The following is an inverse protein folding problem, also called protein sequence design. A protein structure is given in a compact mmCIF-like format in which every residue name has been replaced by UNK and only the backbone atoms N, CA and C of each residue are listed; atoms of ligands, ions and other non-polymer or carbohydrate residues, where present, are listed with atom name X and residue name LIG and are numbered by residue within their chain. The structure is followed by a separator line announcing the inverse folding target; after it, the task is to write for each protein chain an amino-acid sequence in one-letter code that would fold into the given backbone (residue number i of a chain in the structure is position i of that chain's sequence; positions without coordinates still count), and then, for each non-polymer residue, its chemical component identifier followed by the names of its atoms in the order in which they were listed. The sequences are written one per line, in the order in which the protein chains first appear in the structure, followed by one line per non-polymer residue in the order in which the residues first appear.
data_IF_039577398537
#
_entry.id   IF_039577398537
#
_cell.length_a   1.000
_cell.length_b   1.000
_cell.length_c   1.000
_cell.angle_alpha   90.00
_cell.angle_beta   90.00
_cell.angle_gamma   90.00
#
_symmetry.space_group_name_H-M   'P 1'
#
loop_
_entity.id
_entity.type
_entity.pdbx_description
1 polymer ?
#
# COMPACT_ATOMS: atom_id res chain seq x y z
N UNK A 1 -7.57 -29.34 -19.34
CA UNK A 1 -9.00 -28.71 -18.99
C UNK A 1 -9.06 -27.53 -18.51
N UNK A 2 -9.98 -27.02 -19.45
CA UNK A 2 -10.52 -25.28 -19.27
C UNK A 2 -11.53 -25.30 -18.63
N UNK A 3 -11.86 -25.79 -17.12
CA UNK A 3 -13.00 -25.67 -16.79
C UNK A 3 -14.21 -24.31 -16.70
N UNK A 4 -14.68 -24.34 -17.75
CA UNK A 4 -15.69 -23.37 -17.84
C UNK A 4 -16.13 -22.51 -16.34
N UNK A 5 -15.60 -21.22 -16.38
CA UNK A 5 -15.58 -20.20 -15.14
C UNK A 5 -17.24 -20.42 -14.58
N UNK A 6 -17.85 -20.09 -13.74
CA UNK A 6 -18.97 -20.13 -13.38
C UNK A 6 -19.29 -18.53 -12.75
N UNK A 7 -19.89 -17.79 -13.77
CA UNK A 7 -19.75 -16.17 -13.45
C UNK A 7 -20.31 -15.71 -11.95
N UNK A 8 -21.55 -17.04 -11.37
CA UNK A 8 -21.90 -16.72 -10.40
C UNK A 8 -21.39 -16.70 -8.93
N UNK A 9 -19.96 -17.64 -9.37
CA UNK A 9 -19.46 -18.49 -8.28
C UNK A 9 -18.14 -16.78 -8.49
N UNK A 10 -17.48 -16.70 -9.66
CA UNK A 10 -16.92 -15.37 -9.64
C UNK A 10 -17.51 -14.24 -9.25
N UNK A 11 -18.57 -13.70 -9.37
CA UNK A 11 -19.27 -12.88 -8.47
C UNK A 11 -19.26 -12.48 -7.04
N UNK A 12 -19.87 -14.40 -6.84
CA UNK A 12 -19.93 -14.00 -5.59
C UNK A 12 -18.80 -14.02 -4.62
N UNK A 13 -17.35 -14.89 -5.33
CA UNK A 13 -16.08 -14.48 -4.55
C UNK A 13 -15.44 -13.07 -4.72
N UNK A 14 -16.27 -12.11 -5.91
CA UNK A 14 -15.68 -10.90 -5.50
C UNK A 14 -16.10 -10.34 -4.41
N UNK A 15 -17.94 -10.69 -4.31
CA UNK A 15 -18.42 -9.99 -3.22
C UNK A 15 -18.28 -10.37 -2.10
N UNK A 16 -17.44 -11.62 -1.98
CA UNK A 16 -17.14 -11.93 -0.49
C UNK A 16 -16.12 -11.15 -0.35
N UNK A 17 -14.96 -11.00 -1.12
CA UNK A 17 -13.41 -10.33 -1.19
C UNK A 17 -13.95 -9.17 -0.77
N UNK A 18 -14.52 -8.34 -1.28
CA UNK A 18 -15.58 -6.81 -1.50
C UNK A 18 -15.85 -6.65 0.24
N UNK A 19 -16.76 -7.92 0.70
CA UNK A 19 -17.34 -7.71 2.01
C UNK A 19 -16.42 -8.02 2.98
N UNK A 20 -15.40 -8.65 2.79
CA UNK A 20 -14.46 -8.88 4.41
C UNK A 20 -13.53 -7.80 4.14
N UNK A 21 -13.82 -6.97 3.54
CA UNK A 21 -13.19 -5.15 4.12
C UNK A 21 -14.05 -4.37 4.53
N UNK A 22 -15.45 -4.76 4.78
CA UNK A 22 -16.59 -3.89 5.04
C UNK A 22 -15.94 -4.01 6.49
N UNK A 23 -15.45 -5.35 7.39
CA UNK A 23 -14.95 -5.81 8.94
C UNK A 23 -13.67 -4.70 9.28
N UNK A 24 -13.18 -4.19 7.95
CA UNK A 24 -11.99 -3.46 8.76
C UNK A 24 -12.61 -1.92 9.15
N UNK A 25 -11.96 -1.78 10.33
CA UNK A 25 -12.72 -0.27 11.37
C UNK A 25 -11.81 0.73 10.44
N UNK A 26 -12.47 1.48 10.28
CA UNK A 26 -11.69 2.84 9.86
C UNK A 26 -10.76 3.87 10.34
N UNK A 27 -9.46 4.07 9.92
CA UNK A 27 -8.88 4.77 10.56
C UNK A 27 -9.23 6.35 11.11
N UNK A 28 -9.99 6.53 10.08
CA UNK A 28 -10.67 8.11 9.70
C UNK A 28 -9.51 9.26 9.37
N UNK A 29 -7.86 8.53 8.93
CA UNK A 29 -7.31 9.48 8.61
C UNK A 29 -7.33 9.84 6.80
N UNK A 30 -5.70 10.67 6.73
CA UNK A 30 -6.03 10.76 5.16
C UNK A 30 -4.82 10.50 4.66
N UNK A 31 -5.11 9.64 3.37
CA UNK A 31 -3.83 8.73 2.87
C UNK A 31 -3.88 9.12 1.48
N UNK A 32 -2.73 9.24 1.24
CA UNK A 32 -2.20 8.98 -0.29
C UNK A 32 -1.61 7.76 -1.20
N UNK A 33 -2.58 6.92 -1.60
CA UNK A 33 -2.09 5.31 -1.84
C UNK A 33 -0.84 5.63 -3.28
N UNK A 34 0.30 5.43 -3.31
CA UNK A 34 1.16 5.86 -3.76
C UNK A 34 1.26 4.65 -4.77
N UNK A 35 0.78 3.85 -6.05
CA UNK A 35 1.24 2.63 -7.01
C UNK A 35 2.12 2.82 -8.07
N UNK A 36 3.03 2.27 -7.58
CA UNK A 36 4.06 1.56 -8.87
C UNK A 36 2.92 0.74 -9.79
N UNK A 37 3.19 1.46 -11.19
CA UNK A 37 2.34 0.66 -11.89
C UNK A 37 3.44 0.46 -13.07
N UNK A 38 4.86 0.35 -13.04
CA UNK A 38 6.52 -0.42 -13.70
C UNK A 38 5.52 -1.72 -14.32
N UNK A 39 6.63 -1.99 -15.39
CA UNK A 39 6.71 -3.62 -15.87
C UNK A 39 6.75 -4.69 -15.03
N UNK A 40 8.26 -4.08 -13.99
CA UNK A 40 8.51 -5.20 -12.90
C UNK A 40 7.27 -5.46 -12.51
N UNK A 41 6.25 -4.80 -12.05
CA UNK A 41 4.84 -5.23 -10.93
C UNK A 41 4.40 -6.24 -11.71
N UNK A 42 4.56 -6.81 -13.05
CA UNK A 42 3.22 -7.48 -13.26
C UNK A 42 4.13 -8.94 -13.13
N UNK A 43 5.11 -9.10 -12.20
CA UNK A 43 5.76 -10.56 -11.72
C UNK A 43 4.79 -10.75 -10.78
N UNK A 44 4.53 -12.11 -11.19
CA UNK A 44 4.07 -13.22 -9.54
C UNK A 44 4.87 -12.55 -8.09
N UNK A 45 4.01 -12.60 -7.50
CA UNK A 45 3.99 -12.12 -6.26
C UNK A 45 4.70 -13.81 -5.53
N UNK A 46 6.09 -14.25 -4.91
CA UNK A 46 6.59 -15.49 -4.37
C UNK A 46 6.20 -16.79 -5.54
N UNK A 47 5.48 -18.02 -5.42
CA UNK A 47 5.11 -18.43 -6.01
C UNK A 47 3.73 -18.88 -6.39
N UNK A 48 2.99 -17.54 -6.47
CA UNK A 48 1.64 -17.01 -6.71
C UNK A 48 1.34 -16.86 -8.00
N UNK A 49 -0.11 -17.09 -8.33
CA UNK A 49 -0.26 -16.47 -9.39
C UNK A 49 -0.97 -15.09 -9.99
N UNK A 50 -0.70 -14.34 -8.42
CA UNK A 50 -1.46 -12.87 -8.34
C UNK A 50 -0.05 -12.07 -8.22
N UNK A 51 0.38 -11.00 -9.94
CA UNK A 51 1.48 -10.10 -9.85
C UNK A 51 1.22 -9.13 -8.56
N UNK A 52 2.46 -8.58 -8.77
CA UNK A 52 2.56 -7.58 -7.39
C UNK A 52 1.32 -6.58 -7.48
N UNK A 53 1.57 -6.21 -9.15
CA UNK A 53 0.42 -5.13 -9.18
C UNK A 53 -0.94 -5.74 -9.16
N UNK A 54 -1.36 -6.46 -8.92
CA UNK A 54 -3.03 -7.13 -8.42
C UNK A 54 -3.18 -7.10 -7.27
N UNK A 55 -1.98 -7.34 -6.35
CA UNK A 55 -1.81 -7.86 -4.83
C UNK A 55 -2.06 -5.95 -4.49
N UNK A 56 -1.30 -5.12 -4.96
CA UNK A 56 -1.20 -3.83 -4.76
C UNK A 56 -2.43 -3.05 -5.07
N UNK A 57 -3.02 -3.13 -6.05
CA UNK A 57 -4.36 -2.75 -6.36
C UNK A 57 -5.40 -3.16 -5.44
N UNK A 58 -5.19 -4.41 -4.91
CA UNK A 58 -6.43 -5.57 -4.34
C UNK A 58 -6.34 -4.49 -2.44
N UNK A 59 -5.22 -4.52 -2.44
CA UNK A 59 -4.75 -3.57 -0.82
C UNK A 59 -4.94 -2.21 -0.84
N UNK A 60 -4.52 -1.49 -1.48
CA UNK A 60 -5.04 -0.18 -2.24
C UNK A 60 -6.61 -0.25 -2.11
N UNK A 61 -7.20 -0.88 -2.75
CA UNK A 61 -8.74 -1.33 -2.91
C UNK A 61 -9.82 -0.85 -1.25
N UNK A 62 -8.73 -1.66 -0.27
CA UNK A 62 -8.89 -1.62 1.37
C UNK A 62 -9.12 -0.54 1.49
N UNK A 63 -7.80 0.75 1.55
CA UNK A 63 -7.80 1.82 2.13
C UNK A 63 -8.56 2.76 1.46
N UNK A 64 -9.06 2.29 0.47
CA UNK A 64 -10.59 3.13 -0.95
C UNK A 64 -11.27 3.12 -0.19
N UNK A 65 -11.80 2.08 0.19
CA UNK A 65 -12.98 1.28 0.42
C UNK A 65 -13.33 2.16 1.89
N UNK A 66 -12.27 1.55 3.10
CA UNK A 66 -12.60 1.93 4.20
C UNK A 66 -12.27 3.20 4.60
N UNK A 67 -11.44 3.95 4.27
CA UNK A 67 -10.91 5.62 4.72
C UNK A 67 -11.67 6.59 4.36
N UNK A 68 -11.78 7.79 4.74
CA UNK A 68 -13.14 9.08 4.40
C UNK A 68 -12.60 9.97 3.46
N UNK A 69 -10.91 9.67 3.12
CA UNK A 69 -10.21 10.00 2.51
C UNK A 69 -8.77 9.16 1.93
N UNK A 70 -9.27 9.16 0.40
CA UNK A 70 -7.73 7.76 0.17
C UNK A 70 -7.53 8.72 -1.58
N UNK A 71 -6.62 9.04 -1.18
CA UNK A 71 -6.29 9.66 -3.00
C UNK A 71 -5.56 8.42 -3.68
N UNK A 72 -5.81 8.06 -4.86
CA UNK A 72 -4.84 7.46 -5.24
C UNK A 72 -3.72 8.03 -6.72
N UNK A 73 -2.52 7.72 -6.70
CA UNK A 73 -1.82 8.42 -7.23
C UNK A 73 -0.65 7.34 -7.51
N UNK A 74 -0.33 7.44 -9.03
CA UNK A 74 0.76 6.22 -9.96
C UNK A 74 1.96 7.17 -10.28
N UNK A 75 3.08 6.25 -10.52
CA UNK A 75 4.84 6.87 -10.85
C UNK A 75 4.28 6.16 -12.27
N UNK A 76 3.91 7.75 -13.04
CA UNK A 76 4.14 7.75 -14.21
C UNK A 76 4.87 8.35 -14.98
N UNK A 77 4.90 7.82 -16.57
CA UNK A 77 6.28 8.89 -17.66
C UNK A 77 6.65 10.04 -17.53
N UNK A 78 5.63 10.73 -16.87
CA UNK A 78 5.42 12.41 -17.18
C UNK A 78 5.45 12.88 -15.69
N UNK A 79 5.55 12.00 -14.91
CA UNK A 79 5.62 12.44 -13.67
C UNK A 79 4.65 11.90 -12.35
N UNK A 80 4.38 12.03 -11.03
CA UNK A 80 3.51 11.83 -10.61
C UNK A 80 2.37 12.61 -10.62
N UNK A 81 0.90 11.16 -11.17
CA UNK A 81 0.17 11.68 -11.60
C UNK A 81 -0.89 11.00 -10.75
N UNK A 82 -2.29 11.02 -10.57
CA UNK A 82 -3.73 10.81 -9.97
C UNK A 82 -4.20 9.48 -11.32
N UNK A 83 -3.95 7.93 -10.47
CA UNK A 83 -4.42 7.26 -11.06
C UNK A 83 -6.17 6.95 -11.33
N UNK A 84 -7.03 8.43 -11.27
CA UNK A 84 -8.10 8.11 -11.28
C UNK A 84 -9.13 6.64 -11.48
N UNK A 85 -8.88 6.04 -10.08
CA UNK A 85 -9.36 4.84 -9.63
C UNK A 85 -10.49 5.62 -8.63
N UNK A 86 -11.94 5.06 -9.03
CA UNK A 86 -12.71 4.99 -8.23
C UNK A 86 -13.15 3.55 -7.27
N UNK A 87 -14.06 4.18 -6.16
CA UNK A 87 -13.99 3.64 -4.74
C UNK A 87 -15.15 1.96 -5.05
N UNK A 88 -15.88 2.41 -6.11
CA UNK A 88 -17.22 1.11 -6.87
C UNK A 88 -16.13 0.12 -8.00
N UNK A 89 -15.02 0.78 -8.02
CA UNK A 89 -14.65 0.03 -9.69
C UNK A 89 -14.15 -1.50 -8.96
N UNK A 90 -14.04 -2.65 -10.17
CA UNK A 90 -13.59 -3.80 -9.59
C UNK A 90 -12.31 -4.11 -9.64
N UNK A 91 -11.23 -4.97 -9.43
CA UNK A 91 -10.35 -5.57 -9.04
C UNK A 91 -9.78 -5.73 -11.06
N UNK A 92 -10.83 -6.25 -11.57
CA UNK A 92 -9.75 -6.38 -13.29
C UNK A 92 -9.96 -4.84 -14.33
N UNK A 93 -11.12 -4.06 -13.66
CA UNK A 93 -11.24 -2.85 -14.15
C UNK A 93 -10.05 -1.70 -13.98
N UNK A 94 -9.85 -1.66 -12.44
CA UNK A 94 -8.52 -0.99 -11.90
C UNK A 94 -6.99 -1.44 -12.59
N UNK A 95 -7.17 -2.72 -12.98
CA UNK A 95 -5.98 -3.28 -13.53
C UNK A 95 -6.12 -3.12 -14.62
N UNK A 96 -7.18 -2.95 -15.85
CA UNK A 96 -7.31 -2.57 -16.83
C UNK A 96 -6.85 -1.43 -16.76
N UNK A 97 -6.88 0.11 -15.92
CA UNK A 97 -6.65 0.90 -16.03
C UNK A 97 -5.15 1.21 -15.92
N UNK A 98 -4.53 0.60 -14.83
CA UNK A 98 -3.13 0.67 -14.63
C UNK A 98 -2.28 -0.41 -16.04
N UNK A 99 -2.79 -1.08 -16.52
CA UNK A 99 -1.87 -1.48 -17.53
C UNK A 99 -1.75 -0.82 -18.99
N UNK A 100 -2.68 0.37 -18.88
CA UNK A 100 -2.72 1.46 -20.01
C UNK A 100 -1.82 2.39 -19.92
N UNK A 101 -1.72 2.63 -18.64
CA UNK A 101 -0.56 3.99 -18.51
C UNK A 101 1.08 3.82 -18.91
N UNK A 102 1.39 4.56 -19.23
CA UNK A 102 2.74 4.50 -19.64
C UNK A 102 3.45 4.69 -17.88
N UNK A 103 4.37 3.99 -17.52
CA UNK A 103 4.96 4.37 -16.53
C UNK A 103 6.40 5.13 -16.36
N UNK A 104 6.86 5.38 -15.09
CA UNK A 104 8.20 6.23 -14.64
C UNK A 104 9.20 5.49 -14.41
N UNK A 105 9.90 6.56 -13.70
CA UNK A 105 10.55 5.39 -12.32
C UNK A 105 9.90 5.96 -11.19
N UNK A 106 10.03 4.74 -10.40
CA UNK A 106 9.36 4.63 -9.14
C UNK A 106 9.96 5.28 -8.11
N UNK A 107 9.89 6.75 -8.10
CA UNK A 107 10.63 7.36 -7.05
C UNK A 107 9.51 6.96 -5.39
N UNK A 108 9.88 6.92 -4.40
CA UNK A 108 9.26 6.37 -3.01
C UNK A 108 9.15 7.83 -2.16
N UNK A 109 10.18 9.32 -2.64
CA UNK A 109 10.15 10.55 -2.03
C UNK A 109 8.96 11.23 -2.71
N UNK A 110 8.70 10.83 -3.72
CA UNK A 110 8.06 11.47 -4.72
C UNK A 110 6.50 12.05 -4.37
N UNK A 111 5.71 10.72 -3.55
CA UNK A 111 4.43 11.34 -3.37
C UNK A 111 4.33 12.28 -1.86
N UNK A 112 5.41 12.27 -0.96
CA UNK A 112 5.38 13.24 -0.05
C UNK A 112 5.57 14.67 -0.80
N UNK A 113 6.88 14.73 -1.78
CA UNK A 113 7.23 16.34 -2.41
C UNK A 113 5.97 16.83 -3.08
N UNK A 114 5.45 16.09 -4.07
CA UNK A 114 3.91 16.37 -5.00
C UNK A 114 3.12 16.55 -3.37
N UNK A 115 2.83 16.20 -2.70
CA UNK A 115 2.06 16.47 -1.53
C UNK A 115 2.44 17.61 -1.13
N UNK A 116 3.61 17.94 -0.96
CA UNK A 116 4.16 19.60 -0.56
C UNK A 116 3.78 20.83 -1.45
N UNK A 117 4.31 20.34 -2.58
CA UNK A 117 3.45 21.07 -4.09
C UNK A 117 2.29 21.56 -4.19
N UNK A 118 1.35 20.56 -3.88
CA UNK A 118 0.22 20.70 -3.89
C UNK A 118 -0.81 21.47 -3.10
N UNK A 119 -0.17 21.47 -1.64
CA UNK A 119 -0.32 21.98 -0.54
C UNK A 119 -1.73 20.83 0.29
N UNK A 120 -1.30 19.87 -0.32
CA UNK A 120 -2.49 18.37 0.18
C UNK A 120 -1.82 17.76 1.39
N UNK A 121 -2.79 17.93 2.28
CA UNK A 121 -2.58 17.07 3.58
C UNK A 121 -3.25 16.12 4.00
N UNK A 122 -1.91 15.18 4.35
CA UNK A 122 -2.27 13.49 4.39
C UNK A 122 -1.30 12.96 5.33
N UNK A 123 -1.99 12.41 6.09
CA UNK A 123 -1.93 11.96 7.68
C UNK A 123 -0.57 10.66 7.06
N UNK A 124 -1.28 9.80 5.97
CA UNK A 124 -0.48 8.16 5.72
C UNK A 124 -0.45 8.38 4.15
N UNK A 125 0.88 8.29 4.19
CA UNK A 125 1.41 7.47 2.54
C UNK A 125 1.76 6.26 2.74
N UNK A 126 1.07 5.68 1.65
CA UNK A 126 1.43 4.06 1.21
C UNK A 126 2.13 4.33 0.25
N UNK A 127 3.34 3.84 -0.23
CA UNK A 127 3.74 2.97 -1.46
C UNK A 127 4.39 1.71 -1.77
N UNK A 128 3.36 1.19 -3.14
CA UNK A 128 3.40 -0.14 -3.30
C UNK A 128 3.95 -0.01 -4.30
N UNK A 129 5.01 -1.11 -4.07
CA UNK A 129 6.34 -0.86 -4.91
C UNK A 129 6.47 -3.14 -4.85
N UNK A 130 6.98 -3.74 -5.89
CA UNK A 130 7.76 -4.66 -5.74
C UNK A 130 9.15 -4.34 -5.02
N UNK A 131 10.00 -3.85 -5.34
CA UNK A 131 11.30 -3.85 -4.82
C UNK A 131 12.40 -2.79 -5.56
N UNK A 132 11.86 -2.02 -6.08
CA UNK A 132 12.10 -0.57 -6.58
C UNK A 132 12.29 0.60 -5.42
N UNK A 133 13.30 0.37 -4.45
CA UNK A 133 12.97 1.58 -3.58
C UNK A 133 13.54 3.18 -4.14
N UNK A 134 13.77 3.11 -5.59
CA UNK A 134 14.26 4.11 -6.09
C UNK A 134 14.26 5.58 -5.60
N UNK A 135 15.52 6.52 -5.34
CA UNK A 135 15.02 7.77 -4.70
C UNK A 135 15.64 8.57 -6.04
N UNK A 136 15.09 9.62 -6.05
CA UNK A 136 15.95 10.64 -6.84
C UNK A 136 16.80 11.40 -5.99
N UNK A 137 17.02 12.81 -6.03
CA UNK A 137 18.10 13.84 -5.37
C UNK A 137 17.68 13.70 -3.38
N UNK A 138 16.46 13.27 -3.44
CA UNK A 138 16.15 13.22 -1.97
C UNK A 138 15.85 11.54 -1.76
N UNK A 139 16.29 11.15 -0.61
CA UNK A 139 15.82 10.12 0.31
C UNK A 139 14.45 10.00 0.91
N UNK A 140 13.31 9.12 0.81
CA UNK A 140 12.09 9.30 0.93
C UNK A 140 11.74 9.73 2.72
N UNK A 141 12.73 8.91 3.50
CA UNK A 141 12.78 9.72 4.79
C UNK A 141 13.11 11.35 5.03
N UNK A 142 13.65 11.52 4.15
CA UNK A 142 14.02 13.12 4.54
C UNK A 142 12.35 13.69 3.91
N UNK A 143 11.96 13.46 2.63
CA UNK A 143 10.91 13.62 2.03
C UNK A 143 9.66 13.99 2.83
N UNK A 144 9.57 12.61 3.63
CA UNK A 144 8.46 12.79 4.87
C UNK A 144 8.89 13.60 6.22
N UNK A 145 10.02 14.05 6.57
CA UNK A 145 10.46 14.55 7.58
C UNK A 145 10.53 16.06 7.12
N UNK A 146 10.63 16.33 5.92
CA UNK A 146 10.11 17.82 5.23
C UNK A 146 8.66 17.72 5.29
N UNK A 147 8.30 16.81 4.69
CA UNK A 147 6.29 16.99 4.91
C UNK A 147 6.26 17.60 6.18
N UNK A 148 6.22 16.40 6.97
CA UNK A 148 5.56 16.76 8.75
C UNK A 148 5.71 18.77 9.37
N UNK A 149 7.28 18.60 8.93
CA UNK A 149 7.74 20.26 8.92
C UNK A 149 6.67 21.11 8.41
N UNK A 150 6.85 21.11 6.73
CA UNK A 150 6.47 22.01 6.27
C UNK A 150 4.70 22.31 6.72
N UNK A 151 4.18 21.06 6.04
CA UNK A 151 2.76 21.04 6.30
C UNK A 151 2.01 21.18 7.59
N UNK A 152 3.05 20.85 8.54
CA UNK A 152 2.91 20.97 10.22
C UNK A 152 1.31 19.84 10.34
N UNK A 153 2.22 18.50 10.29
CA UNK A 153 1.63 17.40 10.24
C UNK A 153 3.00 16.42 11.08
N UNK A 154 3.16 16.69 12.04
CA UNK A 154 4.33 16.03 13.12
C UNK A 154 3.73 14.07 12.83
N UNK A 155 2.76 14.16 13.17
CA UNK A 155 2.81 12.76 12.62
C UNK A 155 2.36 11.72 11.49
N UNK A 156 2.48 12.34 10.26
CA UNK A 156 2.45 11.83 9.01
C UNK A 156 3.23 10.63 8.92
N UNK A 157 2.65 9.64 8.49
CA UNK A 157 3.25 8.04 8.46
C UNK A 157 3.61 7.76 7.10
N UNK A 158 4.78 7.26 6.83
CA UNK A 158 4.80 6.44 5.68
C UNK A 158 5.13 4.78 5.76
N UNK A 159 4.14 4.22 4.84
CA UNK A 159 4.22 3.23 4.64
C UNK A 159 5.10 2.53 3.54
N UNK A 160 5.77 1.98 3.33
CA UNK A 160 6.32 1.42 2.24
C UNK A 160 5.75 -0.36 2.19
N UNK A 161 5.25 -0.71 0.66
CA UNK A 161 5.12 -2.37 0.75
C UNK A 161 5.40 -2.51 -0.37
N UNK A 162 7.18 -3.29 -0.14
CA UNK A 162 7.68 -4.29 -1.30
C UNK A 162 7.34 -5.56 -0.93
N UNK A 163 6.62 -5.90 -2.73
CA UNK A 163 5.59 -6.83 -3.01
C UNK A 163 6.27 -8.48 -3.47
N UNK A 164 7.93 -7.63 -3.27
CA UNK A 164 8.91 -9.34 -3.61
C UNK A 164 9.51 -9.40 -2.41
N UNK A 165 10.22 -10.25 -2.28
CA UNK A 165 11.07 -10.33 -1.13
C UNK A 165 12.47 -9.97 -1.44
N UNK A 166 13.15 -9.25 -1.11
CA UNK A 166 14.73 -8.27 -1.39
C UNK A 166 15.00 -7.82 0.03
N UNK A 167 15.98 -7.39 0.37
CA UNK A 167 16.70 -7.15 1.70
C UNK A 167 16.62 -5.51 1.09
N UNK A 168 15.79 -4.88 0.90
CA UNK A 168 15.41 -3.51 1.16
C UNK A 168 14.81 -3.11 2.17
N UNK A 169 15.41 -1.54 2.83
CA UNK A 169 15.16 -0.77 3.62
C UNK A 169 14.69 0.70 3.22
N UNK A 170 13.72 1.17 3.18
CA UNK A 170 13.24 2.42 3.22
C UNK A 170 12.91 3.08 4.16
N UNK A 171 12.40 2.31 5.43
CA UNK A 171 12.15 3.27 6.46
C UNK A 171 13.44 3.35 7.52
N UNK A 172 13.57 4.29 8.05
CA UNK A 172 14.62 4.85 9.39
C UNK A 172 14.31 3.95 10.44
N UNK A 173 14.74 3.09 11.07
CA UNK A 173 14.73 2.75 11.77
C UNK A 173 14.46 3.37 13.29
N UNK A 174 15.03 4.61 13.62
CA UNK A 174 14.61 5.42 14.38
C UNK A 174 13.13 6.22 14.24
N UNK A 175 12.80 6.46 13.46
CA UNK A 175 11.20 7.09 13.28
C UNK A 175 9.90 6.43 13.45
N UNK A 176 9.18 6.09 14.36
CA UNK A 176 8.12 5.48 14.99
C UNK A 176 7.32 5.52 13.91
N UNK A 177 7.24 6.39 12.40
CA UNK A 177 6.04 6.87 11.88
C UNK A 177 6.76 6.30 10.47
N UNK A 178 7.36 5.46 10.27
CA UNK A 178 8.27 4.94 8.68
C UNK A 178 7.50 3.36 9.11
N UNK A 179 7.23 2.01 8.33
CA UNK A 179 7.00 1.30 8.57
C UNK A 179 7.39 0.61 6.70
N UNK A 180 8.52 -0.48 6.79
CA UNK A 180 8.50 -1.17 5.93
C UNK A 180 7.80 -2.30 5.97
N UNK A 181 6.81 -2.97 5.08
CA UNK A 181 5.73 -4.43 4.78
C UNK A 181 6.79 -5.08 3.85
N UNK A 182 6.95 -6.43 3.75
CA UNK A 182 7.45 -7.20 3.24
C UNK A 182 6.64 -8.36 2.66
N UNK A 183 6.08 -8.30 1.30
CA UNK A 183 5.22 -9.57 0.84
C UNK A 183 3.67 -9.33 0.89
N UNK A 184 2.82 -10.04 0.47
CA UNK A 184 1.50 -9.95 0.61
C UNK A 184 0.87 -11.18 1.51
N UNK A 185 -0.31 -10.47 2.47
CA UNK A 185 -0.75 -11.81 3.13
C UNK A 185 -2.05 -10.83 3.58
N UNK A 186 -2.95 -11.85 4.15
CA UNK A 186 -4.17 -11.46 4.26
C UNK A 186 -4.49 -10.24 6.01
N UNK A 187 -3.35 -10.50 6.66
CA UNK A 187 -3.01 -9.18 7.67
C UNK A 187 -2.01 -8.04 7.56
N UNK A 188 -1.66 -7.67 6.27
CA UNK A 188 -1.10 -6.50 5.61
C UNK A 188 -2.20 -5.33 6.64
N UNK A 189 -3.40 -5.73 6.11
CA UNK A 189 -4.65 -4.18 6.41
C UNK A 189 -4.86 -4.07 7.91
N UNK A 190 -4.96 -5.16 8.70
CA UNK A 190 -4.24 -5.00 10.68
C UNK A 190 -3.11 -4.36 10.70
N UNK A 191 -2.00 -4.97 10.44
CA UNK A 191 -1.27 -4.35 10.62
C UNK A 191 -0.70 -2.64 10.19
N UNK A 192 -1.77 -2.11 8.70
CA UNK A 192 -1.51 -1.13 8.36
C UNK A 192 -2.39 -0.08 9.52
N UNK A 193 -3.54 -0.36 9.71
CA UNK A 193 -4.25 -0.33 10.57
C UNK A 193 -3.99 -0.01 11.89
N UNK A 194 -3.07 -1.09 12.61
CA UNK A 194 -2.75 -0.92 13.83
C UNK A 194 -1.67 0.40 14.18
N UNK A 195 -0.91 0.25 12.76
CA UNK A 195 0.41 1.31 12.63
C UNK A 195 -0.25 2.72 12.51
N UNK A 196 -1.38 2.99 12.04
CA UNK A 196 -1.69 3.86 11.62
C UNK A 196 -2.55 4.77 13.12
N UNK A 197 -2.69 3.73 13.98
CA UNK A 197 -3.63 4.03 15.31
C UNK A 197 -2.35 4.33 16.15
N UNK A 198 -1.25 3.92 15.57
CA UNK A 198 0.16 4.12 16.65
C UNK A 198 0.11 2.98 17.87
N UNK A 199 -0.59 1.99 17.58
CA UNK A 199 -0.67 0.28 18.33
C UNK A 199 -0.05 -0.69 18.34
N UNK A 200 1.36 -0.67 17.28
CA UNK A 200 2.44 -0.89 16.82
C UNK A 200 3.42 -0.22 16.55
N UNK A 201 4.24 -0.44 16.96
CA UNK A 201 6.12 0.33 17.09
C UNK A 201 7.01 -0.16 16.30
N UNK A 202 8.03 0.33 15.36
CA UNK A 202 8.21 0.36 14.12
C UNK A 202 9.70 -0.89 13.82
N UNK A 203 9.09 -2.21 14.28
CA UNK A 203 10.39 -3.17 13.92
C UNK A 203 8.95 -4.43 14.03
N UNK A 204 8.36 -4.66 12.85
CA UNK A 204 7.93 -5.65 11.97
C UNK A 204 7.97 -5.74 10.71
N UNK A 205 9.64 -6.64 10.47
CA UNK A 205 9.65 -7.22 9.23
C UNK A 205 9.09 -8.47 9.08
N UNK A 206 7.53 -8.51 8.84
CA UNK A 206 6.96 -9.49 8.64
C UNK A 206 7.26 -9.84 6.97
N UNK A 207 7.92 -11.20 7.21
CA UNK A 207 8.66 -11.31 6.52
C UNK A 207 6.91 -13.03 6.59
N UNK A 208 6.42 -12.60 5.58
CA UNK A 208 5.31 -13.68 5.55
C UNK A 208 5.18 -14.66 4.76
N UNK A 209 6.17 -15.67 5.06
CA UNK A 209 6.36 -16.93 4.41
C UNK A 209 5.91 -18.25 5.13
N UNK A 210 6.06 -18.05 6.95
CA UNK A 210 4.97 -18.85 7.74
C UNK A 210 5.05 -18.28 8.99
N UNK A 211 3.63 -17.75 8.45
CA UNK A 211 2.89 -17.87 9.90
C UNK A 211 1.12 -18.63 10.10
N UNK A 212 1.32 -19.45 9.99
CA UNK A 212 -0.08 -19.98 10.42
C UNK A 212 -0.01 -20.23 12.00
N UNK A 213 -1.05 -19.82 12.55
CA UNK A 213 -1.35 -20.18 14.21
C UNK A 213 -0.92 -18.86 14.62
N UNK A 214 -1.23 -17.79 15.65
CA UNK A 214 -1.42 -17.60 16.50
C UNK A 214 -1.88 -15.99 16.80
N UNK A 215 -2.81 -16.29 16.75
CA UNK A 215 -3.97 -14.99 17.18
C UNK A 215 -4.11 -15.59 18.90
N UNK A 216 -3.91 -15.49 19.51
CA UNK A 216 -4.41 -15.97 21.26
C UNK A 216 -2.99 -15.73 22.14
N UNK A 217 -2.86 -14.68 22.48
CA UNK A 217 -2.76 -14.29 24.28
C UNK A 217 -3.18 -13.22 24.35
N UNK A 218 -4.02 -12.83 24.82
CA UNK A 218 -4.03 -11.64 26.12
C UNK A 218 -3.21 -12.23 27.25
N UNK A 219 -3.11 -11.14 27.75
CA UNK A 219 -2.32 -11.66 29.34
C UNK A 219 -1.12 -12.17 29.99
N UNK A 220 -0.84 -11.73 30.60
CA UNK A 220 0.73 -12.08 31.54
C UNK A 220 2.31 -11.00 30.93
N UNK A 221 2.53 -10.38 31.69
CA UNK A 221 3.04 -9.74 33.21
C UNK A 221 3.26 -8.41 33.49
N UNK A 222 2.64 -7.91 34.75
CA UNK A 222 3.53 -7.85 35.63
C UNK A 222 4.57 -8.49 35.73
#
# INVERSE_FOLDING_TARGET
MSGDVNESISKALDDAFYRSFHNVEPTNKRFLLAFDVSGSMTSPIADSQISCREASAALGMVAMRTEPIAETMCFHSKGFVSLDIKKDQSLPQIMNTMKRLPFGRTDCAQPMLWALENKKEFDVFIVYTDSETWYGDIHPFEAVKKYRKEMNIPDAKLIVMGMAANNFTIADPSDPNMLDIVGFDSGVPEVIHGFVLGEIETILIISLSFFGFCFGLKSLLQ
#
